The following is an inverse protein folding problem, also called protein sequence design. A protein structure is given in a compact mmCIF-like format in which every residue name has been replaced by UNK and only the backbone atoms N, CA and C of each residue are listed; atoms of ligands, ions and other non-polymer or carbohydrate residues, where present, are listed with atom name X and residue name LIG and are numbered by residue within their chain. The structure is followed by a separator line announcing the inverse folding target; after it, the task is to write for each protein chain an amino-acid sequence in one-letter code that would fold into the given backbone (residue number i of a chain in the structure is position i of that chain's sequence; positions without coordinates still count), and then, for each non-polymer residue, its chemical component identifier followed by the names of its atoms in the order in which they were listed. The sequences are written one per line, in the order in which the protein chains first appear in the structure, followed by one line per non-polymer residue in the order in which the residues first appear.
data_IF_127080969606
#
_entry.id   IF_127080969606
#
_cell.length_a   1.000
_cell.length_b   1.000
_cell.length_c   1.000
_cell.angle_alpha   90.00
_cell.angle_beta   90.00
_cell.angle_gamma   90.00
#
_symmetry.space_group_name_H-M   'P 1'
#
loop_
_entity.id
_entity.type
_entity.pdbx_description
1 polymer ?
#
# COMPACT_ATOMS: atom_id res chain seq x y z
N UNK A 1 -16.98 21.42 -0.33
CA UNK A 1 -17.77 20.74 0.72
C UNK A 1 -16.63 21.00 1.97
N UNK A 2 -17.91 20.83 2.99
CA UNK A 2 -16.61 20.49 4.46
C UNK A 2 -16.49 18.70 4.57
N UNK A 3 -15.71 18.50 4.82
CA UNK A 3 -14.85 17.15 4.43
C UNK A 3 -14.17 16.74 5.72
N UNK A 4 -14.59 15.68 6.74
CA UNK A 4 -13.90 15.02 8.07
C UNK A 4 -13.12 13.73 7.49
N UNK A 5 -11.97 13.78 7.50
CA UNK A 5 -11.34 12.31 6.97
C UNK A 5 -11.23 11.51 8.38
N UNK A 6 -11.34 10.47 8.71
CA UNK A 6 -11.18 9.93 9.87
C UNK A 6 -9.93 8.55 9.46
N UNK A 7 -8.93 8.54 10.49
CA UNK A 7 -7.50 7.81 9.90
C UNK A 7 -6.49 8.51 9.18
N UNK A 8 -4.98 9.30 10.17
CA UNK A 8 -4.27 10.03 9.04
C UNK A 8 -3.25 8.93 8.88
N UNK A 9 -3.79 7.85 8.31
CA UNK A 9 -2.98 6.62 7.56
C UNK A 9 -2.10 7.00 5.74
N UNK A 10 -2.32 6.30 5.31
CA UNK A 10 -1.42 6.53 3.99
C UNK A 10 -2.49 6.76 3.00
N UNK A 11 -3.78 6.54 3.15
CA UNK A 11 -4.86 7.07 2.55
C UNK A 11 -5.38 8.21 2.68
N UNK A 12 -6.03 8.43 4.16
CA UNK A 12 -6.07 9.46 4.19
C UNK A 12 -5.02 10.81 4.69
N UNK A 13 -3.92 10.60 4.65
CA UNK A 13 -3.19 11.90 5.00
C UNK A 13 -3.17 12.43 3.34
N UNK A 14 -2.86 11.19 2.51
CA UNK A 14 -2.87 11.51 0.98
C UNK A 14 -4.16 12.36 0.81
N UNK A 15 -5.48 11.66 0.62
CA UNK A 15 -7.01 12.51 0.74
C UNK A 15 -6.92 13.76 1.27
N UNK A 16 -6.25 14.25 2.43
CA UNK A 16 -6.42 15.14 3.22
C UNK A 16 -5.80 16.43 2.29
N UNK A 17 -4.64 15.86 1.50
CA UNK A 17 -3.98 17.39 1.12
C UNK A 17 -4.44 17.26 -0.45
N UNK A 18 -4.86 16.26 -0.91
CA UNK A 18 -5.63 16.34 -2.37
C UNK A 18 -7.01 16.99 -2.00
N UNK A 19 -7.16 16.50 -1.28
CA UNK A 19 -9.42 17.28 -1.38
C UNK A 19 -8.67 18.54 -0.54
N UNK A 20 -8.04 18.73 -0.38
CA UNK A 20 -7.82 20.37 0.06
C UNK A 20 -7.25 21.25 -1.05
N UNK A 21 -6.21 20.47 -1.75
CA UNK A 21 -6.03 21.29 -3.22
C UNK A 21 -7.37 21.57 -4.20
N UNK A 22 -8.01 20.47 -4.19
CA UNK A 22 -9.45 20.66 -5.18
C UNK A 22 -10.36 21.54 -4.56
N UNK A 23 -9.79 22.45 -3.40
CA UNK A 23 -11.18 23.65 -2.67
C UNK A 23 -11.87 23.13 -1.90
N UNK A 24 -11.70 22.05 -1.11
CA UNK A 24 -12.52 21.46 -0.01
C UNK A 24 -12.08 22.35 1.19
N UNK A 25 -13.02 22.32 2.57
CA UNK A 25 -12.28 22.70 4.16
C UNK A 25 -12.48 21.16 4.27
N UNK A 26 -10.89 20.78 4.94
CA UNK A 26 -10.87 19.58 5.11
C UNK A 26 -10.40 19.36 6.92
N UNK A 27 -11.12 18.41 7.41
CA UNK A 27 -10.21 18.33 8.85
C UNK A 27 -10.13 16.61 9.29
N UNK A 28 -8.79 16.70 9.27
CA UNK A 28 -8.07 15.24 9.45
C UNK A 28 -8.34 14.46 11.03
N UNK A 29 -8.91 13.56 11.14
CA UNK A 29 -8.88 13.08 12.50
C UNK A 29 -7.98 11.72 12.71
N UNK A 30 -7.54 11.48 13.88
CA UNK A 30 -6.78 10.47 14.48
C UNK A 30 -6.44 10.58 15.27
N UNK A 31 -6.33 9.36 16.23
CA UNK A 31 -6.06 9.36 17.90
C UNK A 31 -4.96 9.10 18.00
N UNK A 32 -3.94 9.41 16.46
CA UNK A 32 -2.56 9.61 17.20
C UNK A 32 -2.28 11.14 17.33
N UNK A 33 -2.04 11.90 18.49
CA UNK A 33 -1.81 13.35 18.52
C UNK A 33 -0.50 13.36 17.70
N UNK A 34 0.33 12.50 17.73
CA UNK A 34 1.79 12.72 16.75
C UNK A 34 1.38 13.04 15.16
N UNK A 35 0.54 12.41 15.21
CA UNK A 35 0.15 12.45 13.76
C UNK A 35 -0.59 13.93 13.20
N UNK A 36 -1.82 14.05 14.23
CA UNK A 36 -2.24 15.03 14.30
C UNK A 36 -1.40 16.59 14.26
N UNK A 37 -0.81 16.60 14.74
CA UNK A 37 0.88 17.38 15.03
C UNK A 37 1.43 17.64 13.74
N UNK A 38 1.97 16.50 13.17
CA UNK A 38 2.73 16.48 11.97
C UNK A 38 1.63 17.49 10.57
N UNK A 39 0.29 17.10 10.75
CA UNK A 39 -0.36 17.37 9.52
C UNK A 39 -0.54 19.24 9.94
N UNK A 40 -0.80 19.24 11.43
CA UNK A 40 -0.91 20.97 11.49
C UNK A 40 0.14 21.68 11.34
N UNK A 41 1.43 20.90 11.55
CA UNK A 41 2.65 21.76 11.17
C UNK A 41 2.77 21.50 9.54
N UNK A 42 2.15 21.11 8.51
CA UNK A 42 2.09 21.25 7.23
C UNK A 42 3.15 19.91 6.42
N UNK A 43 3.37 18.85 7.46
CA UNK A 43 4.00 17.79 7.32
C UNK A 43 3.44 16.06 7.03
N UNK A 44 3.63 15.32 6.25
CA UNK A 44 3.24 14.46 5.86
C UNK A 44 3.40 13.08 7.53
N UNK A 45 2.70 12.59 7.62
CA UNK A 45 3.05 11.61 8.55
C UNK A 45 3.74 10.23 8.16
N UNK A 46 3.49 9.93 6.70
CA UNK A 46 4.14 9.02 6.06
C UNK A 46 5.16 9.64 4.51
N UNK A 47 5.80 8.86 4.00
CA UNK A 47 6.54 9.03 2.77
C UNK A 47 5.66 9.07 1.38
N UNK A 48 5.64 9.87 0.63
CA UNK A 48 4.94 10.31 -0.14
C UNK A 48 5.28 11.41 -1.24
N UNK A 49 5.32 11.66 -2.59
CA UNK A 49 6.10 12.25 -3.31
C UNK A 49 4.58 13.38 -3.62
N UNK A 50 5.08 14.98 -3.67
CA UNK A 50 4.64 16.15 -3.90
C UNK A 50 3.54 15.96 -2.44
N UNK A 51 3.21 14.94 -1.27
CA UNK A 51 2.43 15.62 -0.32
C UNK A 51 2.66 16.66 0.51
N UNK A 52 4.03 17.04 0.52
CA UNK A 52 4.06 17.86 1.45
C UNK A 52 4.02 19.18 1.30
N UNK A 53 4.42 19.71 -0.10
CA UNK A 53 4.16 20.87 -0.63
C UNK A 53 2.49 21.07 -0.20
N UNK A 54 1.81 19.78 -0.90
CA UNK A 54 0.44 19.86 -0.66
C UNK A 54 -0.42 20.17 0.96
N UNK A 55 0.35 19.60 1.85
CA UNK A 55 0.02 19.98 3.26
C UNK A 55 0.38 21.54 3.48
N UNK A 56 1.32 21.63 3.26
CA UNK A 56 2.05 23.37 3.69
C UNK A 56 1.37 24.23 3.07
N UNK A 57 0.40 24.15 1.72
CA UNK A 57 -0.37 24.89 1.28
C UNK A 57 -1.80 24.84 1.69
N UNK A 58 -1.96 23.87 2.31
CA UNK A 58 -3.61 23.89 2.53
C UNK A 58 -3.27 24.21 4.06
N UNK A 59 -2.12 23.99 4.81
CA UNK A 59 -2.44 24.26 5.90
C UNK A 59 -2.22 25.70 6.06
N UNK A 60 -1.52 26.62 5.10
CA UNK A 60 -1.27 28.52 5.13
C UNK A 60 -1.96 28.86 4.18
N UNK A 61 -3.22 28.30 3.87
CA UNK A 61 -4.80 28.53 3.68
C UNK A 61 -6.07 28.36 4.04
N UNK A 62 -5.20 28.22 5.56
CA UNK A 62 -6.35 27.91 6.43
C UNK A 62 -7.62 26.65 6.33
N UNK A 63 -7.12 25.64 5.05
CA UNK A 63 -8.29 24.81 4.40
C UNK A 63 -7.87 23.56 4.71
N UNK A 64 -7.08 22.76 5.53
CA UNK A 64 -6.15 21.79 6.30
C UNK A 64 -6.18 22.17 7.70
N UNK A 65 -6.67 21.18 8.63
CA UNK A 65 -6.20 21.35 10.00
C UNK A 65 -6.92 19.92 10.84
N UNK A 66 -6.09 19.49 12.05
CA UNK A 66 -6.54 17.74 11.95
C UNK A 66 -6.62 17.75 13.71
N UNK A 67 -7.41 16.94 14.29
CA UNK A 67 -7.59 17.15 15.37
C UNK A 67 -8.03 15.48 15.70
N UNK A 68 -7.68 14.97 16.92
CA UNK A 68 -8.36 14.23 17.81
C UNK A 68 -9.66 14.14 18.31
N UNK A 69 -10.56 15.13 18.16
CA UNK A 69 -11.90 15.65 18.56
C UNK A 69 -12.65 15.49 17.39
N UNK A 70 -13.09 13.86 16.69
CA UNK A 70 -13.78 13.12 15.88
C UNK A 70 -15.45 14.44 15.57
N UNK A 71 -16.00 14.28 17.26
CA UNK A 71 -17.46 14.81 17.44
C UNK A 71 -17.33 16.42 17.11
N UNK A 72 -16.07 16.88 17.08
CA UNK A 72 -15.68 18.41 16.51
C UNK A 72 -15.83 18.60 15.02
N UNK A 73 -15.03 17.76 14.72
CA UNK A 73 -14.80 17.29 13.03
C UNK A 73 -15.75 17.05 12.45
N UNK A 74 -17.43 16.16 12.78
CA UNK A 74 -18.60 15.94 12.19
C UNK A 74 -19.30 17.31 12.29
N UNK A 75 -19.66 17.68 13.11
CA UNK A 75 -20.34 18.97 13.12
C UNK A 75 -19.92 19.94 12.22
N UNK A 76 -18.54 20.14 11.80
CA UNK A 76 -18.05 21.07 10.92
C UNK A 76 -17.71 20.60 9.64
N UNK A 77 -18.59 19.53 9.49
CA UNK A 77 -18.72 18.73 8.02
C UNK A 77 -19.94 18.62 7.59
N UNK A 78 -19.57 18.09 5.69
CA UNK A 78 -21.12 17.56 5.61
C UNK A 78 -20.61 16.45 4.88
N UNK A 79 -19.35 15.46 4.78
CA UNK A 79 -19.08 14.45 4.54
C UNK A 79 -17.90 14.15 5.59
N UNK A 80 -18.26 12.67 6.27
CA UNK A 80 -17.17 12.11 6.87
C UNK A 80 -16.27 10.78 5.51
N UNK A 81 -15.01 10.97 5.68
CA UNK A 81 -14.58 10.22 4.58
C UNK A 81 -13.84 8.96 5.87
N UNK A 82 -14.16 7.97 5.90
CA UNK A 82 -13.66 7.01 6.87
C UNK A 82 -12.38 6.11 6.35
N UNK A 83 -11.40 6.52 6.61
CA UNK A 83 -9.48 5.87 5.92
C UNK A 83 -8.56 5.42 6.65
N UNK A 84 -9.78 4.20 7.99
CA UNK A 84 -9.21 4.02 9.24
C UNK A 84 -8.45 2.37 8.83
N UNK A 85 -7.49 1.92 9.75
CA UNK A 85 -6.76 1.22 9.01
C UNK A 85 -7.75 -0.46 9.41
N UNK A 86 -7.38 -1.47 8.12
CA UNK A 86 -8.64 -2.65 8.10
C UNK A 86 -7.27 -4.55 8.17
N UNK A 87 -6.38 -4.01 9.55
CA UNK A 87 -5.86 -5.10 9.45
C UNK A 87 -6.10 -6.46 9.51
N UNK A 88 -4.97 -7.21 8.91
CA UNK A 88 -5.16 -9.18 8.90
C UNK A 88 -5.66 -8.84 10.35
N UNK A 89 -6.74 -10.05 10.46
CA UNK A 89 -6.59 -10.97 11.79
C UNK A 89 -5.80 -12.41 11.53
N UNK A 90 -5.44 -12.90 12.27
CA UNK A 90 -4.82 -14.60 12.38
C UNK A 90 -5.29 -15.52 11.94
N UNK A 91 -6.59 -15.65 11.35
CA UNK A 91 -7.12 -16.34 10.52
C UNK A 91 -6.79 -15.70 9.24
N UNK A 92 -6.47 -14.83 8.66
CA UNK A 92 -6.29 -13.77 7.45
C UNK A 92 -7.60 -13.19 6.60
N UNK A 93 -8.54 -13.13 7.88
CA UNK A 93 -9.74 -12.17 7.35
C UNK A 93 -9.53 -10.87 7.56
N UNK A 94 -10.45 -9.96 7.28
CA UNK A 94 -9.61 -8.30 8.44
C UNK A 94 -10.67 -8.07 9.50
N UNK A 95 -10.04 -7.54 10.50
CA UNK A 95 -10.68 -6.54 11.43
C UNK A 95 -11.11 -5.29 10.87
N UNK A 96 -12.57 -5.26 11.36
CA UNK A 96 -13.55 -4.21 11.12
C UNK A 96 -13.61 -3.29 12.28
N UNK A 97 -13.51 -3.80 13.66
CA UNK A 97 -13.51 -3.14 14.68
C UNK A 97 -13.05 -1.55 14.78
N UNK A 98 -11.95 -0.83 13.76
CA UNK A 98 -11.61 0.65 13.81
C UNK A 98 -12.50 1.56 13.27
N UNK A 99 -12.80 0.20 12.06
CA UNK A 99 -14.08 1.49 10.78
C UNK A 99 -15.16 1.01 11.62
N UNK A 100 -15.79 0.36 12.60
CA UNK A 100 -17.49 0.11 13.68
C UNK A 100 -17.04 1.00 14.35
N UNK A 101 -16.34 1.36 14.84
CA UNK A 101 -15.75 2.37 16.01
C UNK A 101 -15.85 3.94 15.29
N UNK A 102 -15.47 4.20 14.62
CA UNK A 102 -15.64 5.24 13.32
C UNK A 102 -16.70 5.54 12.91
N UNK A 103 -17.74 4.64 12.57
CA UNK A 103 -19.03 4.36 11.90
C UNK A 103 -19.77 5.06 13.46
N UNK A 104 -19.57 4.57 14.11
CA UNK A 104 -20.65 4.18 15.82
C UNK A 104 -20.41 6.14 16.21
N UNK A 105 -19.03 6.62 16.36
CA UNK A 105 -18.68 7.90 16.77
C UNK A 105 -19.58 8.34 15.97
N UNK A 106 -19.73 8.65 14.49
CA UNK A 106 -19.73 9.43 13.60
C UNK A 106 -21.21 9.43 13.43
N UNK A 107 -22.17 8.24 13.67
CA UNK A 107 -23.48 8.20 13.93
C UNK A 107 -23.65 8.79 15.17
N UNK A 108 -23.35 8.72 16.39
CA UNK A 108 -23.68 9.52 17.30
C UNK A 108 -23.37 10.64 17.20
N UNK A 109 -22.31 11.31 16.70
CA UNK A 109 -22.22 13.24 16.39
C UNK A 109 -23.59 13.71 15.30
N UNK A 110 -23.72 12.79 14.16
CA UNK A 110 -24.73 13.05 13.32
C UNK A 110 -26.06 13.41 14.26
N UNK A 111 -26.50 12.19 15.06
CA UNK A 111 -27.88 12.16 16.35
C UNK A 111 -27.53 13.64 17.23
N UNK A 112 -26.46 13.68 17.56
CA UNK A 112 -25.65 15.29 18.51
C UNK A 112 -26.51 16.51 17.66
N UNK A 113 -25.52 16.36 16.74
CA UNK A 113 -25.54 18.00 16.26
C UNK A 113 -26.37 17.87 14.72
N UNK A 114 -27.60 17.05 14.45
CA UNK A 114 -28.42 16.85 13.84
C UNK A 114 -28.36 17.91 12.23
N UNK A 115 -27.69 17.24 11.80
CA UNK A 115 -27.13 18.37 10.70
C UNK A 115 -28.94 17.48 9.68
N UNK A 116 -28.86 18.48 8.66
CA UNK A 116 -29.81 18.85 7.55
C UNK A 116 -29.83 17.20 6.65
N UNK A 117 -28.95 16.79 6.24
CA UNK A 117 -28.14 16.21 5.65
C UNK A 117 -26.69 15.56 5.86
N UNK A 118 -26.20 14.54 5.64
CA UNK A 118 -24.65 13.73 6.46
C UNK A 118 -24.48 12.60 5.39
N UNK A 119 -23.42 12.69 5.08
CA UNK A 119 -22.68 11.74 4.05
C UNK A 119 -21.47 10.88 4.32
N UNK A 120 -21.47 9.81 4.77
CA UNK A 120 -20.44 8.79 5.26
C UNK A 120 -19.98 7.97 4.17
N UNK A 121 -18.61 8.09 3.82
CA UNK A 121 -18.06 7.76 2.86
C UNK A 121 -16.96 6.37 3.19
N UNK A 122 -16.93 5.29 2.81
CA UNK A 122 -16.07 4.03 3.48
C UNK A 122 -14.78 4.26 2.46
N UNK A 123 -13.98 4.47 2.76
CA UNK A 123 -12.44 4.27 2.25
C UNK A 123 -11.69 3.21 2.12
N UNK A 124 -11.70 2.85 3.44
CA UNK A 124 -10.73 1.47 4.07
C UNK A 124 -11.19 0.43 2.97
N UNK A 125 -10.66 -0.14 2.90
CA UNK A 125 -11.04 -1.40 1.93
C UNK A 125 -11.22 -2.48 2.91
N UNK A 126 -12.80 -3.24 2.64
CA UNK A 126 -13.36 -4.00 3.12
C UNK A 126 -14.22 -4.60 2.49
N UNK A 127 -14.87 -5.98 2.49
CA UNK A 127 -15.67 -7.03 2.11
C UNK A 127 -17.86 -6.51 2.17
N UNK A 128 -18.02 -7.19 0.84
CA UNK A 128 -19.29 -6.48 0.69
C UNK A 128 -19.83 -6.76 2.43
N UNK A 129 -20.10 -8.17 2.39
CA UNK A 129 -21.05 -7.99 3.98
C UNK A 129 -20.64 -6.45 5.15
N UNK A 130 -19.41 -6.51 4.80
CA UNK A 130 -19.13 -5.22 6.35
C UNK A 130 -19.61 -3.48 6.03
N UNK A 131 -19.97 -3.60 4.17
CA UNK A 131 -20.61 -2.32 4.10
C UNK A 131 -22.44 -2.06 4.75
N UNK A 132 -22.82 -3.54 4.59
CA UNK A 132 -24.00 -3.95 5.36
C UNK A 132 -23.81 -3.65 6.94
N UNK A 133 -23.15 -4.37 7.75
CA UNK A 133 -22.31 -3.72 8.78
C UNK A 133 -22.43 -2.37 9.03
N UNK A 134 -21.69 -1.55 8.63
CA UNK A 134 -21.67 -0.32 8.40
C UNK A 134 -22.85 0.47 8.59
N UNK A 135 -23.71 0.61 7.85
CA UNK A 135 -25.00 0.87 7.41
C UNK A 135 -26.17 0.77 8.89
N UNK A 136 -25.92 -0.35 9.31
CA UNK A 136 -26.89 -0.84 10.20
C UNK A 136 -25.90 0.33 11.53
N UNK A 137 -24.53 -0.30 11.47
CA UNK A 137 -24.41 0.72 12.94
C UNK A 137 -24.71 2.14 13.07
N UNK A 138 -24.56 2.71 11.48
CA UNK A 138 -25.30 4.06 11.20
C UNK A 138 -26.56 4.73 11.72
N UNK A 139 -27.20 3.41 11.10
CA UNK A 139 -28.14 3.69 11.54
C UNK A 139 -29.10 3.49 12.76
N UNK A 140 -28.38 2.94 13.06
CA UNK A 140 -28.14 2.74 15.00
C UNK A 140 -28.34 3.60 15.77
N UNK A 141 -26.56 4.15 15.46
CA UNK A 141 -26.08 5.35 16.23
C UNK A 141 -26.59 6.51 15.82
N UNK A 142 -27.21 6.75 14.60
CA UNK A 142 -27.66 8.10 14.76
C UNK A 142 -29.40 7.99 14.55
N UNK A 143 -30.32 6.85 14.87
CA UNK A 143 -30.97 6.96 14.94
C UNK A 143 -31.96 7.35 13.33
N UNK A 144 -30.87 7.65 12.68
CA UNK A 144 -32.09 7.93 10.95
C UNK A 144 -31.59 6.61 10.20
N UNK A 145 -32.91 6.68 9.25
CA UNK A 145 -32.26 5.39 8.18
C UNK A 145 -31.91 6.50 6.65
N UNK A 146 -30.97 5.59 6.16
CA UNK A 146 -30.32 5.62 4.77
C UNK A 146 -31.55 6.24 3.89
N UNK A 147 -30.87 7.15 3.13
CA UNK A 147 -31.58 8.37 2.42
C UNK A 147 -32.40 9.21 3.11
N UNK A 148 -33.04 9.08 4.77
CA UNK A 148 -33.25 9.98 5.25
C UNK A 148 -32.62 10.88 5.83
N UNK A 149 -31.63 12.04 5.39
CA UNK A 149 -30.30 12.81 6.38
C UNK A 149 -29.56 12.02 6.65
N UNK A 150 -29.17 11.10 6.26
CA UNK A 150 -28.18 10.38 6.24
C UNK A 150 -27.80 9.58 4.98
N UNK A 151 -26.65 9.62 4.03
CA UNK A 151 -26.02 8.60 3.40
C UNK A 151 -24.95 8.02 3.88
N UNK A 152 -24.86 6.96 3.01
CA UNK A 152 -23.20 5.82 3.13
C UNK A 152 -22.93 5.52 1.45
N UNK A 153 -21.47 5.69 1.30
CA UNK A 153 -21.28 5.23 0.55
C UNK A 153 -20.13 4.77 0.42
N UNK A 154 -19.53 3.46 -0.50
CA UNK A 154 -18.71 2.61 -0.67
C UNK A 154 -17.70 3.37 -1.59
N UNK A 155 -16.21 3.62 -1.41
CA UNK A 155 -15.62 4.65 -2.24
C UNK A 155 -14.64 4.08 -1.99
N UNK A 156 -14.32 3.30 -3.09
CA UNK A 156 -12.96 2.54 -3.02
C UNK A 156 -11.73 3.32 -3.16
N UNK A 157 -10.96 3.39 -3.17
CA UNK A 157 -9.12 3.84 -3.25
C UNK A 157 -8.50 3.04 -4.09
N UNK A 158 -7.87 3.35 -5.39
CA UNK A 158 -7.01 2.88 -6.29
C UNK A 158 -5.76 3.43 -6.27
N UNK A 159 -5.19 3.91 -5.11
CA UNK A 159 -3.52 4.77 -5.05
C UNK A 159 -2.73 3.82 -4.73
N UNK A 160 -1.35 4.08 -5.21
CA UNK A 160 -0.08 3.45 -5.19
C UNK A 160 0.86 3.86 -4.48
N UNK A 161 1.34 3.65 -3.58
CA UNK A 161 2.22 3.79 -2.44
C UNK A 161 3.63 4.61 -3.20
N UNK A 162 4.12 5.91 -2.54
CA UNK A 162 5.25 6.27 -3.43
C UNK A 162 4.75 7.15 -4.99
N UNK A 163 3.46 6.82 -5.15
CA UNK A 163 3.09 7.77 -6.83
C UNK A 163 1.09 8.54 -6.36
N UNK A 164 0.82 7.74 -5.22
CA UNK A 164 -0.59 8.14 -4.69
C UNK A 164 -0.83 9.63 -4.82
N UNK A 165 -0.31 11.00 -4.95
CA UNK A 165 -0.87 11.80 -5.51
C UNK A 165 -0.98 12.13 -7.02
N UNK A 166 -0.14 11.25 -7.85
CA UNK A 166 -0.49 11.35 -9.12
C UNK A 166 -1.71 10.68 -9.16
N UNK A 167 -1.76 9.27 -8.50
CA UNK A 167 -2.98 8.37 -8.85
C UNK A 167 -3.83 9.05 -8.30
N UNK A 168 -4.05 9.98 -7.38
CA UNK A 168 -5.15 10.78 -6.61
C UNK A 168 -5.90 11.71 -7.98
N UNK A 169 -4.85 12.42 -9.12
CA UNK A 169 -5.25 13.43 -9.88
C UNK A 169 -5.67 12.78 -11.31
N UNK A 170 -4.82 11.80 -11.48
CA UNK A 170 -4.85 10.72 -12.44
C UNK A 170 -5.62 9.44 -12.65
N UNK A 171 -6.90 8.66 -11.61
CA UNK A 171 -7.21 8.01 -11.29
C UNK A 171 -7.72 7.29 -13.08
N UNK A 172 -7.51 5.97 -13.08
CA UNK A 172 -7.68 5.62 -14.01
C UNK A 172 -9.90 5.25 -13.90
N UNK A 173 -10.08 5.19 -12.99
CA UNK A 173 -11.67 5.44 -12.88
C UNK A 173 -12.05 5.69 -11.37
N UNK A 174 -13.08 6.54 -11.14
CA UNK A 174 -13.85 6.57 -9.85
C UNK A 174 -14.59 6.03 -9.60
N UNK A 175 -14.97 5.50 -8.47
CA UNK A 175 -16.49 4.47 -8.02
C UNK A 175 -16.77 4.84 -6.97
N UNK A 176 -18.07 5.52 -7.03
CA UNK A 176 -19.16 5.25 -5.58
C UNK A 176 -20.14 4.10 -5.92
N UNK A 177 -19.96 3.78 -4.50
CA UNK A 177 -21.58 2.54 -4.19
C UNK A 177 -21.71 3.53 -3.32
N UNK A 178 -23.20 4.41 -3.69
CA UNK A 178 -23.81 4.93 -2.94
C UNK A 178 -25.38 4.37 -2.56
N UNK A 179 -26.00 4.46 -1.77
CA UNK A 179 -27.31 3.74 -1.48
C UNK A 179 -28.54 4.28 -1.47
N UNK A 180 -28.54 5.35 -2.01
CA UNK A 180 -29.41 6.76 -2.75
C UNK A 180 -29.24 7.91 -3.56
N UNK A 181 -30.46 7.98 -4.16
CA UNK A 181 -29.90 9.15 -5.29
C UNK A 181 -29.51 10.05 -4.87
N UNK A 182 -29.51 10.86 -3.60
CA UNK A 182 -29.51 12.20 -2.83
C UNK A 182 -27.80 12.19 -2.71
N UNK A 183 -27.63 10.79 -2.20
CA UNK A 183 -26.10 10.35 -1.64
C UNK A 183 -25.24 10.79 -2.95
N UNK A 184 -25.66 10.67 -4.21
CA UNK A 184 -25.33 10.21 -5.38
C UNK A 184 -24.77 11.29 -5.99
N UNK A 185 -25.58 12.49 -5.86
CA UNK A 185 -25.71 13.78 -6.19
C UNK A 185 -24.34 14.71 -5.48
N UNK A 186 -24.10 14.46 -4.29
CA UNK A 186 -23.07 14.53 -3.47
C UNK A 186 -21.37 14.01 -3.51
N UNK A 187 -21.77 12.84 -4.43
CA UNK A 187 -20.59 12.01 -4.95
C UNK A 187 -19.75 12.75 -5.83
N UNK A 188 -20.83 12.95 -7.01
CA UNK A 188 -20.70 13.85 -8.44
C UNK A 188 -19.48 15.83 -7.83
N UNK A 189 -19.97 16.03 -6.38
CA UNK A 189 -18.83 17.32 -6.19
C UNK A 189 -17.52 16.69 -5.44
N UNK A 190 -17.28 15.62 -5.67
CA UNK A 190 -16.17 15.65 -4.88
C UNK A 190 -14.98 15.35 -5.55
N UNK A 191 -15.27 15.54 -6.73
CA UNK A 191 -14.03 15.74 -7.61
C UNK A 191 -14.19 16.62 -8.62
N UNK A 192 -14.02 17.63 -8.40
CA UNK A 192 -14.67 18.80 -9.68
C UNK A 192 -13.59 19.21 -10.65
N UNK A 193 -12.43 18.44 -10.67
CA UNK A 193 -11.33 19.08 -11.36
C UNK A 193 -10.70 17.48 -12.24
N UNK A 194 -11.75 16.51 -11.57
CA UNK A 194 -10.54 15.06 -11.69
C UNK A 194 -11.07 14.53 -13.21
N UNK A 195 -10.30 14.74 -14.09
CA UNK A 195 -10.77 14.17 -15.65
C UNK A 195 -11.22 12.29 -15.75
N UNK A 196 -11.79 11.65 -15.23
CA UNK A 196 -12.07 10.10 -15.07
C UNK A 196 -13.26 9.67 -15.00
N UNK A 197 -12.97 7.84 -16.11
CA UNK A 197 -14.81 7.38 -15.98
C UNK A 197 -15.28 7.45 -14.43
N UNK A 198 -16.28 7.91 -14.09
CA UNK A 198 -17.12 7.38 -12.65
C UNK A 198 -18.26 6.83 -13.01
N UNK A 199 -18.09 5.69 -12.02
CA UNK A 199 -18.97 4.89 -11.82
C UNK A 199 -19.90 4.84 -11.35
N UNK A 200 -20.96 5.08 -10.64
CA UNK A 200 -22.38 4.79 -9.24
C UNK A 200 -22.69 3.48 -9.52
N UNK A 201 -22.65 2.58 -8.58
CA UNK A 201 -22.73 1.02 -8.07
C UNK A 201 -23.29 1.03 -7.21
N UNK A 202 -23.96 0.08 -6.54
CA UNK A 202 -24.06 -0.59 -5.06
C UNK A 202 -22.58 -0.74 -4.65
N UNK A 203 -23.14 -0.19 -3.32
CA UNK A 203 -21.75 -0.32 -2.24
C UNK A 203 -20.89 -1.88 -2.71
N UNK A 204 -21.68 -2.97 -2.71
CA UNK A 204 -21.34 -4.42 -2.27
C UNK A 204 -20.69 -4.26 -3.80
N UNK A 205 -20.89 -3.74 -4.72
CA UNK A 205 -20.19 -4.11 -6.20
C UNK A 205 -18.59 -2.98 -5.87
N UNK A 206 -19.06 -1.83 -5.34
CA UNK A 206 -17.71 -1.08 -5.27
C UNK A 206 -16.65 -1.55 -4.75
N UNK A 207 -17.12 -2.58 -3.27
CA UNK A 207 -16.31 -3.33 -2.69
C UNK A 207 -15.49 -4.41 -3.06
N UNK A 208 -16.17 -5.17 -4.27
CA UNK A 208 -15.87 -6.17 -5.08
C UNK A 208 -14.75 -5.98 -6.54
N UNK A 209 -15.22 -4.24 -6.55
CA UNK A 209 -14.32 -3.67 -8.03
C UNK A 209 -12.62 -3.78 -7.08
N UNK A 210 -12.47 -3.52 -5.64
CA UNK A 210 -11.23 -2.67 -5.09
C UNK A 210 -10.91 -4.36 -5.23
N UNK A 211 -11.54 -5.43 -4.61
CA UNK A 211 -10.49 -6.78 -4.35
C UNK A 211 -10.18 -7.46 -6.00
N UNK A 212 -11.17 -6.89 -6.96
CA UNK A 212 -10.80 -7.63 -8.25
C UNK A 212 -9.18 -7.31 -8.51
N UNK A 213 -9.40 -5.91 -8.16
CA UNK A 213 -8.29 -5.39 -8.86
C UNK A 213 -6.63 -5.62 -8.37
N UNK A 214 -6.78 -5.55 -6.72
CA UNK A 214 -5.68 -5.90 -6.31
C UNK A 214 -5.71 -7.47 -6.39
N UNK A 215 -6.48 -8.56 -6.35
CA UNK A 215 -6.07 -9.97 -7.02
C UNK A 215 -5.45 -9.88 -8.30
N UNK A 216 -6.44 -9.08 -9.16
CA UNK A 216 -5.32 -8.98 -10.79
C UNK A 216 -3.91 -8.66 -10.75
N UNK A 217 -4.02 -7.43 -9.66
CA UNK A 217 -2.18 -7.34 -9.72
C UNK A 217 -1.49 -7.98 -9.45
N UNK A 218 -1.63 -8.79 -8.05
CA UNK A 218 -1.17 -9.92 -7.67
C UNK A 218 -1.07 -11.24 -8.24
N UNK A 219 -1.89 -11.46 -9.27
CA UNK A 219 -1.43 -11.98 -10.66
C UNK A 219 -0.92 -11.90 -11.39
N UNK A 220 -0.82 -10.68 -11.99
CA UNK A 220 0.41 -10.30 -13.02
C UNK A 220 1.61 -10.39 -12.25
N UNK A 221 2.01 -10.16 -11.05
CA UNK A 221 3.22 -10.54 -10.55
C UNK A 221 3.43 -11.70 -10.90
N UNK A 222 2.49 -12.72 -10.19
CA UNK A 222 2.26 -13.91 -10.32
C UNK A 222 3.38 -14.56 -11.46
N UNK A 223 2.47 -13.86 -12.44
CA UNK A 223 2.63 -14.43 -13.74
C UNK A 223 3.79 -14.33 -14.66
N UNK A 224 4.42 -13.03 -13.83
CA UNK A 224 5.86 -12.71 -14.90
C UNK A 224 6.67 -13.15 -13.93
N UNK A 225 6.36 -13.87 -12.62
CA UNK A 225 7.60 -14.36 -11.79
C UNK A 225 7.66 -15.57 -12.58
N UNK A 226 6.46 -16.38 -12.33
CA UNK A 226 6.39 -18.18 -13.13
C UNK A 226 6.98 -18.46 -14.16
N UNK A 227 6.85 -17.44 -15.49
CA UNK A 227 8.11 -17.27 -16.27
C UNK A 227 9.20 -16.68 -16.04
N UNK A 228 9.84 -15.93 -15.72
CA UNK A 228 10.36 -16.17 -14.85
C UNK A 228 11.24 -16.79 -14.95
N UNK A 229 11.41 -18.18 -14.11
CA UNK A 229 11.58 -19.29 -13.41
C UNK A 229 11.64 -20.19 -14.62
N UNK A 230 10.61 -20.18 -15.20
CA UNK A 230 10.95 -21.50 -16.42
C UNK A 230 11.69 -20.94 -17.77
N UNK A 231 11.53 -19.71 -17.98
CA UNK A 231 13.08 -19.18 -18.84
C UNK A 231 14.38 -19.02 -18.22
N UNK A 232 14.70 -19.21 -17.15
CA UNK A 232 15.67 -19.52 -16.04
C UNK A 232 16.30 -20.82 -16.56
N UNK A 233 15.18 -21.51 -16.36
CA UNK A 233 15.75 -23.10 -16.52
C UNK A 233 16.10 -23.52 -18.39
N UNK A 234 15.29 -22.73 -19.05
CA UNK A 234 15.23 -22.57 -20.18
C UNK A 234 16.75 -22.48 -20.99
N UNK A 235 17.42 -21.23 -20.11
CA UNK A 235 18.29 -20.40 -20.53
C UNK A 235 17.72 -19.40 -21.43
N UNK A 236 16.71 -18.70 -21.07
CA UNK A 236 16.13 -17.56 -22.02
C UNK A 236 16.06 -16.59 -21.43
N UNK A 237 16.07 -15.29 -21.56
CA UNK A 237 16.05 -14.53 -21.05
C UNK A 237 14.36 -13.95 -20.95
N UNK A 238 14.07 -13.96 -20.05
CA UNK A 238 12.74 -13.71 -19.37
C UNK A 238 12.27 -12.05 -19.87
N UNK A 239 13.43 -11.06 -19.60
CA UNK A 239 13.19 -9.73 -20.13
C UNK A 239 12.62 -9.51 -20.92
N UNK A 240 13.22 -10.34 -21.83
CA UNK A 240 13.13 -10.00 -23.60
C UNK A 240 11.96 -10.73 -24.01
N UNK A 241 11.73 -11.67 -23.33
CA UNK A 241 10.41 -12.27 -23.44
C UNK A 241 8.80 -11.95 -23.54
N UNK A 242 8.94 -11.18 -22.00
CA UNK A 242 7.87 -10.22 -21.17
C UNK A 242 8.13 -8.89 -22.06
N UNK A 243 8.99 -8.09 -22.43
CA UNK A 243 9.14 -6.85 -23.61
C UNK A 243 8.11 -7.25 -24.42
N UNK A 244 8.15 -8.53 -25.24
CA UNK A 244 7.60 -8.68 -26.32
C UNK A 244 5.95 -9.42 -25.86
N UNK A 245 5.97 -9.92 -25.05
CA UNK A 245 4.71 -10.02 -24.55
C UNK A 245 4.30 -8.81 -24.25
N UNK A 246 4.18 -7.97 -23.50
CA UNK A 246 4.05 -6.49 -23.35
C UNK A 246 3.62 -5.58 -24.28
N UNK A 247 4.15 -5.85 -25.39
CA UNK A 247 4.05 -5.25 -26.72
C UNK A 247 2.53 -5.67 -27.31
N UNK A 248 1.73 -6.46 -27.11
CA UNK A 248 0.32 -6.52 -26.93
C UNK A 248 -0.29 -6.14 -26.19
N UNK A 249 -0.73 -5.09 -26.42
CA UNK A 249 -1.58 -3.77 -25.71
C UNK A 249 -3.30 -4.30 -26.65
N UNK A 250 -3.17 -5.19 -27.32
CA UNK A 250 -4.40 -6.23 -27.25
C UNK A 250 -5.15 -7.10 -26.43
N UNK A 251 -4.15 -8.11 -26.23
CA UNK A 251 -4.75 -9.01 -25.62
C UNK A 251 -4.11 -8.99 -23.73
N UNK A 252 -2.87 -8.60 -23.93
CA UNK A 252 -1.71 -8.49 -22.77
C UNK A 252 -1.97 -7.32 -21.71
N UNK A 253 -3.24 -6.34 -21.69
CA UNK A 253 -3.97 -5.69 -21.01
C UNK A 253 -3.24 -4.22 -20.53
N UNK A 254 -1.62 -4.24 -19.85
CA UNK A 254 -0.97 -3.71 -19.28
C UNK A 254 0.58 -4.47 -19.38
N UNK A 255 1.70 -3.65 -19.30
CA UNK A 255 2.94 -4.33 -18.95
C UNK A 255 3.27 -3.74 -17.61
N UNK A 256 2.51 -2.96 -16.96
CA UNK A 256 2.68 -3.11 -15.11
C UNK A 256 2.91 -4.54 -14.55
N UNK A 257 3.84 -4.86 -13.58
CA UNK A 257 3.34 -5.99 -13.20
C UNK A 257 3.55 -7.38 -13.77
N UNK A 258 4.53 -7.34 -15.00
CA UNK A 258 3.67 -8.27 -16.19
C UNK A 258 5.25 -9.02 -16.31
N UNK A 259 6.51 -8.28 -15.66
CA UNK A 259 8.26 -8.75 -15.61
C UNK A 259 8.27 -9.18 -14.50
N UNK A 260 9.04 -10.14 -14.74
CA UNK A 260 9.62 -11.22 -13.89
C UNK A 260 10.60 -9.93 -12.83
N UNK A 261 10.01 -10.20 -11.27
CA UNK A 261 10.97 -9.83 -10.26
C UNK A 261 11.15 -10.39 -8.93
N UNK A 262 11.07 -9.79 -8.33
CA UNK A 262 10.26 -10.80 -6.76
C UNK A 262 9.27 -10.53 -6.52
N UNK A 263 8.92 -11.64 -5.64
CA UNK A 263 8.04 -11.76 -4.47
C UNK A 263 7.18 -10.23 -4.54
N UNK A 264 5.52 -10.22 -4.31
CA UNK A 264 5.27 -9.48 -3.89
C UNK A 264 5.05 -9.30 -2.40
N UNK A 265 4.80 -7.92 -1.96
CA UNK A 265 4.59 -7.42 -0.49
C UNK A 265 3.61 -6.22 -0.79
N UNK A 266 3.78 -5.60 1.05
CA UNK A 266 3.29 -5.01 1.12
C UNK A 266 1.61 -5.01 1.86
N UNK A 267 1.32 -3.94 1.98
CA UNK A 267 0.34 -4.06 3.03
C UNK A 267 -1.21 -3.81 2.24
N UNK A 268 -1.36 -4.07 1.27
CA UNK A 268 -2.39 -4.58 0.07
C UNK A 268 -2.23 -5.87 -0.12
N UNK A 269 -1.73 -6.26 -1.23
CA UNK A 269 -1.49 -7.15 -2.21
C UNK A 269 -1.93 -8.52 -1.41
N UNK A 270 -1.25 -9.02 -0.28
CA UNK A 270 -1.32 -10.28 0.30
C UNK A 270 -2.50 -10.23 1.63
N UNK A 271 -2.86 -8.76 1.93
CA UNK A 271 -3.41 -8.77 2.69
C UNK A 271 -5.16 -9.34 2.06
N UNK A 272 -5.20 -8.11 0.90
CA UNK A 272 -6.41 -8.62 0.55
C UNK A 272 -6.95 -9.78 -0.04
N UNK A 273 -5.12 -10.27 -0.98
CA UNK A 273 -5.24 -11.68 -1.34
C UNK A 273 -6.43 -13.05 -0.18
N UNK A 274 -5.65 -12.53 1.30
CA UNK A 274 -5.92 -13.39 2.05
C UNK A 274 -7.37 -13.50 2.98
N UNK A 275 -7.40 -12.08 2.26
CA UNK A 275 -9.15 -11.56 2.75
C UNK A 275 -10.14 -12.68 2.00
N UNK A 276 -9.92 -12.38 0.58
CA UNK A 276 -11.09 -12.81 -0.05
C UNK A 276 -10.66 -14.45 -0.11
N UNK A 277 -9.73 -14.82 0.15
CA UNK A 277 -9.14 -16.42 0.02
C UNK A 277 -10.20 -17.00 1.49
N UNK A 278 -10.47 -16.27 2.77
CA UNK A 278 -10.77 -16.32 3.90
C UNK A 278 -12.18 -16.36 3.52
N UNK A 279 -12.81 -15.51 3.00
CA UNK A 279 -14.25 -15.23 2.37
C UNK A 279 -14.66 -16.56 1.74
N UNK A 280 -14.05 -16.84 0.84
CA UNK A 280 -13.95 -18.02 0.21
C UNK A 280 -14.12 -19.64 0.87
N UNK A 281 -13.39 -19.44 1.83
CA UNK A 281 -13.72 -21.07 2.87
C UNK A 281 -14.95 -20.95 3.35
N UNK A 282 -15.26 -19.28 4.07
CA UNK A 282 -16.69 -19.27 4.84
C UNK A 282 -17.93 -19.92 4.10
N UNK A 283 -17.86 -19.38 2.72
CA UNK A 283 -18.61 -19.99 1.28
C UNK A 283 -18.62 -21.00 1.18
N UNK A 284 -17.94 -22.17 1.61
CA UNK A 284 -17.25 -23.28 0.79
C UNK A 284 -17.10 -23.14 -0.71
N UNK A 285 -16.65 -22.11 -1.67
CA UNK A 285 -16.10 -21.69 -2.26
C UNK A 285 -14.52 -21.76 -2.43
N UNK A 286 -14.64 -22.97 -3.89
CA UNK A 286 -12.65 -23.07 -4.26
C UNK A 286 -12.28 -22.08 -5.35
N UNK A 287 -11.32 -21.78 -4.80
CA UNK A 287 -10.39 -20.50 -5.65
C UNK A 287 -9.27 -21.24 -5.85
N UNK A 288 -8.65 -22.08 -6.07
CA UNK A 288 -7.38 -22.80 -6.56
C UNK A 288 -6.40 -21.59 -7.04
N UNK A 289 -6.64 -20.99 -8.30
CA UNK A 289 -5.35 -20.14 -8.74
C UNK A 289 -5.39 -18.93 -7.29
N UNK A 290 -6.39 -18.19 -6.71
CA UNK A 290 -5.71 -17.16 -6.03
C UNK A 290 -4.81 -17.47 -4.41
N UNK A 291 -5.41 -19.13 -4.35
CA UNK A 291 -4.65 -19.59 -3.17
C UNK A 291 -3.50 -19.86 -3.44
N UNK A 292 -3.31 -20.20 -4.66
CA UNK A 292 -1.84 -20.69 -5.87
C UNK A 292 -0.82 -19.59 -5.50
N UNK A 293 -1.68 -17.97 -5.56
CA UNK A 293 -0.69 -17.31 -5.57
C UNK A 293 0.44 -16.53 -4.53
N UNK A 294 -0.48 -17.00 -3.46
CA UNK A 294 0.36 -17.20 -2.14
C UNK A 294 1.30 -18.26 -2.12
N UNK A 295 1.23 -19.55 -2.91
CA UNK A 295 1.82 -20.30 -2.94
C UNK A 295 3.24 -19.91 -3.51
N UNK A 296 2.81 -19.59 -4.70
CA UNK A 296 4.01 -19.08 -5.74
C UNK A 296 4.84 -18.25 -5.47
N UNK A 297 3.92 -16.77 -4.81
CA UNK A 297 4.77 -15.87 -4.38
C UNK A 297 5.86 -16.67 -2.90
N UNK A 298 6.02 -17.46 -2.20
CA UNK A 298 6.68 -17.89 -0.93
C UNK A 298 7.81 -18.85 -1.89
N UNK A 299 7.46 -19.64 -3.00
CA UNK A 299 8.76 -20.17 -3.93
C UNK A 299 9.57 -19.24 -4.21
N UNK A 300 9.26 -18.18 -4.72
CA UNK A 300 10.25 -16.85 -4.98
C UNK A 300 11.21 -16.41 -4.16
N UNK A 301 10.50 -16.38 -2.96
CA UNK A 301 11.31 -15.96 -1.39
C UNK A 301 12.13 -17.17 -1.19
N UNK A 302 11.81 -18.26 -1.46
CA UNK A 302 12.53 -19.80 -0.99
C UNK A 302 14.04 -19.45 -2.22
N UNK A 303 13.64 -19.64 -3.54
CA UNK A 303 14.45 -20.02 -4.76
C UNK A 303 15.63 -18.37 -4.62
N UNK A 304 15.42 -17.70 -4.15
CA UNK A 304 16.20 -16.07 -3.66
C UNK A 304 17.88 -16.74 -2.25
N UNK A 305 16.62 -17.86 -1.47
CA UNK A 305 17.34 -18.12 0.10
C UNK A 305 18.40 -19.15 -0.82
N UNK A 306 17.68 -20.08 -1.19
CA UNK A 306 18.33 -21.40 -1.84
C UNK A 306 19.75 -20.82 -2.94
N UNK A 307 19.73 -19.63 -3.40
CA UNK A 307 20.91 -18.86 -3.71
C UNK A 307 22.17 -18.93 -3.32
N UNK A 308 21.43 -18.22 -2.21
CA UNK A 308 22.20 -16.84 -0.63
C UNK A 308 22.68 -17.79 0.32
N UNK A 309 21.64 -18.85 0.65
CA UNK A 309 22.19 -20.01 1.88
C UNK A 309 22.91 -21.11 1.61
N UNK A 310 24.49 -20.60 2.82
CA UNK A 310 25.21 -21.84 2.25
C UNK A 310 26.03 -22.20 3.53
N UNK A 311 26.89 -23.20 3.42
CA UNK A 311 27.28 -23.66 4.74
C UNK A 311 28.83 -22.56 4.93
N UNK A 312 29.06 -21.97 4.31
CA UNK A 312 30.40 -20.49 4.18
C UNK A 312 29.61 -19.77 4.76
N UNK A 313 28.20 -19.56 5.07
CA UNK A 313 27.79 -18.41 5.55
C UNK A 313 28.55 -17.14 5.03
N UNK A 314 28.42 -16.47 3.64
CA UNK A 314 28.49 -15.49 3.63
C UNK A 314 27.85 -14.21 3.92
N UNK A 315 28.60 -13.40 4.33
CA UNK A 315 28.57 -11.79 4.78
C UNK A 315 27.12 -11.24 3.02
N UNK A 316 26.33 -10.86 3.88
CA UNK A 316 24.77 -10.12 2.49
C UNK A 316 24.84 -8.83 2.96
N UNK A 317 24.97 -8.40 1.86
CA UNK A 317 24.11 -6.96 1.88
C UNK A 317 22.91 -6.81 1.15
N UNK A 318 22.51 -6.29 1.72
CA UNK A 318 20.75 -6.07 0.77
C UNK A 318 20.51 -4.86 0.68
N UNK A 319 20.32 -4.26 -0.67
CA UNK A 319 19.92 -3.27 -1.34
C UNK A 319 18.53 -2.72 -1.55
N UNK A 320 17.87 -2.17 -0.46
CA UNK A 320 16.55 -2.02 -0.31
C UNK A 320 15.51 -2.98 0.03
N UNK A 321 15.31 -2.59 1.47
CA UNK A 321 14.46 -3.24 2.21
C UNK A 321 12.90 -3.39 2.43
N UNK A 322 12.38 -2.07 2.25
CA UNK A 322 11.36 -1.49 1.74
C UNK A 322 10.62 -2.71 0.80
N UNK A 323 9.04 -2.53 0.89
CA UNK A 323 8.54 -3.81 0.30
C UNK A 323 8.47 -3.44 -1.58
N UNK A 324 8.72 -1.96 -1.82
CA UNK A 324 8.57 -0.96 -3.49
C UNK A 324 9.88 0.05 -2.65
N UNK A 325 10.79 0.44 -3.94
CA UNK A 325 11.53 1.60 -4.18
C UNK A 325 10.28 3.05 -3.98
N UNK A 326 11.31 3.85 -3.57
CA UNK A 326 10.73 5.54 -2.72
C UNK A 326 9.68 5.43 -1.81
N UNK A 327 9.53 4.28 -1.02
CA UNK A 327 8.29 3.97 0.34
C UNK A 327 9.79 3.60 1.48
N UNK A 328 9.39 3.91 2.57
CA UNK A 328 9.36 3.20 3.65
C UNK A 328 8.75 2.63 4.41
N UNK A 329 7.96 1.57 3.61
CA UNK A 329 6.90 0.84 4.53
C UNK A 329 7.69 -0.70 4.42
N UNK A 330 7.75 -0.96 5.18
CA UNK A 330 8.12 -2.30 5.65
C UNK A 330 7.30 -3.70 5.59
N UNK A 331 6.19 -3.19 6.03
CA UNK A 331 4.73 -4.40 6.10
C UNK A 331 5.14 -5.18 4.80
N UNK A 332 4.91 -6.62 5.59
CA UNK A 332 4.89 -7.58 4.75
C UNK A 332 5.93 -7.90 3.59
N UNK A 333 6.83 -6.63 3.71
CA UNK A 333 8.41 -7.30 2.50
C UNK A 333 9.05 -8.23 2.25
N UNK A 334 9.10 -9.09 1.49
CA UNK A 334 9.34 -10.34 1.08
C UNK A 334 11.08 -10.25 1.64
N UNK A 335 11.34 -9.29 1.53
CA UNK A 335 12.85 -9.27 2.00
C UNK A 335 13.30 -8.88 3.13
N UNK A 336 12.34 -8.45 4.17
CA UNK A 336 12.37 -9.06 5.72
C UNK A 336 12.16 -9.93 5.92
N UNK A 337 11.25 -11.09 5.67
CA UNK A 337 11.68 -12.42 5.32
C UNK A 337 12.82 -13.12 4.99
N UNK A 338 13.62 -12.09 3.96
CA UNK A 338 14.83 -12.91 3.73
C UNK A 338 15.64 -13.11 4.26
N UNK A 339 15.79 -11.33 5.13
CA UNK A 339 16.72 -10.95 6.32
C UNK A 339 16.42 -12.04 7.86
N UNK A 340 15.03 -12.12 7.78
CA UNK A 340 15.28 -13.04 8.97
C UNK A 340 15.51 -14.44 8.85
N UNK A 341 15.16 -14.86 8.12
CA UNK A 341 15.70 -16.27 7.80
C UNK A 341 17.34 -16.19 7.49
N UNK A 342 17.93 -14.85 6.78
CA UNK A 342 19.42 -15.00 7.01
C UNK A 342 19.83 -14.94 8.35
N UNK A 343 19.38 -13.82 8.57
CA UNK A 343 20.38 -13.72 10.28
C UNK A 343 19.80 -14.74 11.46
N UNK A 344 18.67 -15.93 10.85
CA UNK A 344 18.27 -16.93 12.09
C UNK A 344 19.11 -18.29 11.78
N UNK A 345 19.72 -17.70 10.05
CA UNK A 345 20.85 -19.09 9.82
C UNK A 345 22.25 -18.46 10.47
N UNK A 346 22.41 -17.64 10.72
CA UNK A 346 23.90 -17.08 11.42
C UNK A 346 24.54 -16.76 10.65
N UNK A 347 24.16 -15.70 9.40
CA UNK A 347 24.86 -15.21 8.38
C UNK A 347 24.47 -13.68 8.73
N UNK A 348 25.68 -12.95 8.65
CA UNK A 348 26.31 -11.46 8.71
C UNK A 348 25.18 -10.62 7.81
N UNK A 349 24.28 -9.74 7.78
CA UNK A 349 23.72 -8.91 7.20
C UNK A 349 23.65 -7.23 7.14
N UNK A 350 23.71 -6.97 6.38
CA UNK A 350 24.37 -5.55 5.89
C UNK A 350 23.00 -4.88 5.08
N UNK A 351 22.23 -3.46 5.60
CA UNK A 351 21.40 -3.14 4.93
C UNK A 351 21.63 -1.59 4.77
N UNK A 352 21.19 -1.05 3.13
CA UNK A 352 20.93 0.10 2.86
C UNK A 352 19.46 0.55 2.41
N UNK A 353 19.24 1.15 2.50
CA UNK A 353 17.79 1.41 2.43
C UNK A 353 17.46 3.22 1.91
N UNK A 354 17.08 3.96 0.88
CA UNK A 354 17.45 5.50 0.79
C UNK A 354 16.46 5.92 0.96
N UNK A 355 15.23 5.55 0.96
CA UNK A 355 14.19 5.55 1.71
C UNK A 355 13.94 5.47 3.51
N UNK A 356 14.26 4.46 3.99
CA UNK A 356 13.98 3.61 4.96
C UNK A 356 15.02 4.87 6.42
N UNK A 357 14.38 5.30 7.17
CA UNK A 357 15.09 5.69 8.14
C UNK A 357 14.70 5.09 10.07
N UNK A 358 15.21 4.80 10.16
CA UNK A 358 14.73 3.97 11.75
C UNK A 358 14.46 4.64 12.37
N UNK A 359 14.65 6.09 12.41
CA UNK A 359 14.16 7.04 13.61
C UNK A 359 13.23 7.65 12.94
N UNK A 360 12.78 7.46 11.40
CA UNK A 360 11.30 8.22 10.87
C UNK A 360 10.01 7.22 11.02
N UNK A 361 10.51 5.61 11.32
CA UNK A 361 9.25 4.73 11.14
C UNK A 361 8.50 5.20 12.77
N UNK A 362 6.74 5.05 12.58
CA UNK A 362 6.18 5.31 12.87
C UNK A 362 5.06 4.30 12.95
N UNK A 363 4.10 4.31 13.94
CA UNK A 363 2.77 3.44 14.30
C UNK A 363 3.36 1.85 13.51
N UNK A 364 2.39 1.34 13.22
CA UNK A 364 1.72 -0.33 12.63
C UNK A 364 3.70 -0.63 11.68
N UNK A 365 4.34 0.14 11.00
CA UNK A 365 5.46 0.19 10.21
C UNK A 365 6.38 -0.33 11.10
N UNK A 366 6.69 0.52 12.08
CA UNK A 366 7.33 0.65 13.20
C UNK A 366 7.28 -0.61 13.79
N UNK A 367 6.11 -1.00 14.58
CA UNK A 367 6.07 -2.26 14.98
C UNK A 367 6.20 -3.43 14.04
N UNK A 368 5.30 -3.41 13.09
CA UNK A 368 6.01 -4.58 11.79
C UNK A 368 7.37 -5.19 11.79
N UNK A 369 8.45 -3.94 11.74
CA UNK A 369 9.45 -3.62 11.28
C UNK A 369 10.24 -4.80 12.43
N UNK A 370 10.37 -3.58 14.06
CA UNK A 370 11.08 -4.62 15.19
C UNK A 370 10.45 -5.58 15.69
N UNK A 371 9.07 -6.14 15.22
CA UNK A 371 8.60 -7.56 15.73
C UNK A 371 9.25 -8.64 14.81
N UNK A 372 9.47 -8.40 13.42
CA UNK A 372 9.97 -9.33 12.51
C UNK A 372 11.51 -8.91 12.83
N UNK A 373 12.44 -8.05 13.00
CA UNK A 373 13.44 -8.35 12.99
C UNK A 373 14.19 -7.33 13.80
N UNK A 374 13.99 -7.88 15.48
CA UNK A 374 14.45 -7.03 16.74
C UNK A 374 15.64 -6.05 16.62
N UNK A 375 16.91 -6.03 16.03
CA UNK A 375 18.06 -5.62 15.99
C UNK A 375 18.41 -5.26 14.29
N UNK A 376 16.96 -5.08 13.55
CA UNK A 376 17.03 -4.22 12.14
C UNK A 376 18.15 -2.64 12.68
N UNK A 377 18.06 -2.29 13.47
CA UNK A 377 18.81 -0.23 13.31
C UNK A 377 20.21 -1.17 13.35
N UNK A 378 20.89 -2.49 13.66
CA UNK A 378 22.28 -2.58 13.60
C UNK A 378 22.82 -3.04 12.62
N UNK A 379 21.81 -3.80 11.59
CA UNK A 379 22.04 -3.79 10.48
C UNK A 379 21.98 -2.96 9.49
N UNK A 380 21.53 -1.49 9.61
CA UNK A 380 21.27 -0.54 8.61
C UNK A 380 22.46 0.33 8.96
N UNK A 381 22.33 0.49 7.57
CA UNK A 381 23.70 1.41 7.36
C UNK A 381 23.70 2.22 6.07
N UNK A 382 23.24 3.88 6.59
CA UNK A 382 23.69 5.44 5.45
C UNK A 382 24.85 4.96 4.40
N UNK A 383 25.31 4.42 4.45
CA UNK A 383 26.48 4.25 3.75
C UNK A 383 26.35 3.17 2.38
N UNK A 384 25.96 3.24 0.68
CA UNK A 384 26.16 2.10 0.43
C UNK A 384 27.45 1.20 0.03
N UNK A 385 28.73 2.04 0.05
CA UNK A 385 29.66 1.51 -0.16
C UNK A 385 30.30 0.97 0.84
N UNK A 386 30.03 1.00 2.14
CA UNK A 386 30.26 0.46 3.22
C UNK A 386 29.58 -1.49 3.71
N UNK A 387 28.37 -0.96 2.48
CA UNK A 387 27.20 -2.51 2.55
C UNK A 387 28.28 -3.08 1.43
N UNK A 388 28.36 -2.17 0.12
CA UNK A 388 28.83 -3.12 -0.98
C UNK A 388 30.04 -3.64 -0.72
N UNK A 389 31.15 -2.80 0.95
CA UNK A 389 32.82 -3.59 0.98
C UNK A 389 32.38 -4.84 1.96
N UNK A 390 31.33 -4.77 2.69
CA UNK A 390 31.22 -6.02 3.59
C UNK A 390 30.71 -7.03 3.32
N UNK A 391 30.21 -6.54 2.09
CA UNK A 391 29.50 -7.92 1.52
C UNK A 391 29.71 -9.13 0.48
N UNK A 392 29.93 -10.52 0.08
CA UNK A 392 30.33 -11.45 -0.18
C UNK A 392 29.31 -11.49 -1.70
N UNK A 393 27.92 -11.59 -1.00
CA UNK A 393 26.94 -11.30 -1.47
C UNK A 393 25.62 -10.40 -1.50
N UNK A 394 26.18 -9.65 -2.63
CA UNK A 394 25.19 -8.69 -2.58
C UNK A 394 23.51 -8.69 -3.53
N UNK A 395 22.67 -8.58 -2.66
CA UNK A 395 20.98 -8.62 -3.08
C UNK A 395 20.70 -7.24 -3.66
N UNK A 396 20.10 -7.03 -4.61
CA UNK A 396 19.69 -5.51 -5.15
C UNK A 396 18.19 -5.99 -5.78
N UNK A 397 17.09 -5.48 -4.75
CA UNK A 397 16.21 -5.31 -5.06
C UNK A 397 15.24 -3.98 -5.04
N UNK A 398 16.29 -2.68 -4.74
CA UNK A 398 15.75 -0.98 -5.21
C UNK A 398 16.41 -0.68 -6.41
N UNK A 399 16.07 -0.20 -6.90
CA UNK A 399 16.72 1.12 -8.02
C UNK A 399 17.10 2.13 -7.30
N UNK A 400 18.62 3.17 -7.29
CA UNK A 400 18.92 3.71 -7.13
C UNK A 400 19.43 4.39 -8.51
N UNK A 401 19.35 6.04 -8.39
CA UNK A 401 20.42 6.79 -9.03
C UNK A 401 21.10 6.29 -9.75
N UNK A 402 21.20 6.25 -11.47
CA UNK A 402 22.16 5.54 -12.37
C UNK A 402 23.71 6.17 -11.84
N UNK A 403 23.36 7.38 -11.00
CA UNK A 403 25.24 7.87 -10.81
C UNK A 403 25.49 7.34 -9.37
N UNK A 404 24.64 6.99 -8.61
CA UNK A 404 25.05 6.32 -7.34
C UNK A 404 25.79 4.74 -7.98
N UNK A 405 25.07 3.54 -8.65
CA UNK A 405 25.82 2.78 -8.76
C UNK A 405 27.04 3.27 -10.09
N UNK A 406 26.49 4.04 -11.01
CA UNK A 406 28.34 4.39 -11.42
C UNK A 406 29.20 4.58 -10.51
N UNK A 407 29.19 5.11 -9.26
CA UNK A 407 30.26 5.44 -8.11
C UNK A 407 30.28 3.95 -7.52
N UNK A 408 30.17 3.36 -7.37
CA UNK A 408 30.15 1.85 -6.58
C UNK A 408 31.20 1.01 -7.63
N UNK A 409 32.14 0.89 -6.38
CA UNK A 409 33.08 -0.35 -6.22
C UNK A 409 32.93 -1.53 -6.02
N UNK A 410 32.69 -2.40 -6.85
CA UNK A 410 32.66 -4.05 -6.57
C UNK A 410 33.85 -5.02 -6.46
N UNK A 411 33.90 -5.50 -5.66
CA UNK A 411 34.80 -6.66 -4.67
C UNK A 411 35.14 -7.87 -6.26
N UNK A 412 36.75 -8.42 -6.39
CA UNK A 412 36.96 -9.16 -7.17
C UNK A 412 36.35 -10.61 -6.21
N UNK A 413 35.28 -10.90 -7.40
CA UNK A 413 34.55 -12.25 -6.72
C UNK A 413 33.57 -11.95 -5.92
N UNK A 414 32.89 -10.75 -5.43
CA UNK A 414 31.77 -10.36 -5.13
C UNK A 414 30.48 -10.80 -6.17
N UNK A 415 29.53 -11.40 -5.71
CA UNK A 415 27.98 -11.91 -6.11
C UNK A 415 27.00 -10.70 -5.97
N UNK A 416 26.83 -10.64 -7.32
CA UNK A 416 25.82 -9.67 -7.23
C UNK A 416 24.38 -9.97 -7.60
N UNK A 417 23.29 -10.43 -6.99
CA UNK A 417 22.24 -10.91 -7.21
C UNK A 417 20.89 -9.73 -7.54
N UNK A 418 20.69 -9.61 -8.70
CA UNK A 418 20.03 -8.82 -9.34
C UNK A 418 18.36 -9.13 -9.14
N UNK A 419 17.37 -8.33 -8.24
CA UNK A 419 16.41 -8.92 -8.15
C UNK A 419 15.22 -8.43 -9.89
N UNK A 420 15.44 -7.17 -9.99
CA UNK A 420 14.78 -5.77 -10.72
C UNK A 420 15.04 -5.67 -11.93
N UNK A 421 16.48 -6.27 -12.68
CA UNK A 421 17.34 -5.18 -13.64
C UNK A 421 17.87 -4.44 -13.91
N UNK A 422 18.80 -4.11 -13.03
CA UNK A 422 19.57 -2.87 -13.10
C UNK A 422 20.79 -2.75 -13.85
N UNK A 423 20.91 -2.29 -15.07
CA UNK A 423 21.53 -2.22 -16.28
C UNK A 423 23.01 -2.17 -15.63
N UNK A 424 22.75 -1.08 -14.92
CA UNK A 424 23.91 -0.16 -14.32
C UNK A 424 25.19 -1.51 -13.16
N UNK A 425 23.92 -2.34 -13.02
CA UNK A 425 24.94 -3.62 -12.51
C UNK A 425 25.27 -5.06 -13.07
N UNK A 426 25.11 -4.70 -14.74
CA UNK A 426 25.69 -6.29 -15.35
C UNK A 426 27.32 -6.00 -15.52
N UNK A 427 27.83 -4.75 -15.47
CA UNK A 427 29.35 -4.33 -14.92
C UNK A 427 30.13 -5.03 -13.79
N UNK A 428 28.97 -5.51 -12.72
CA UNK A 428 29.83 -5.80 -11.45
C UNK A 428 30.07 -7.77 -12.22
N UNK A 429 31.93 -7.78 -11.30
CA UNK A 429 32.35 -9.05 -12.20
C UNK A 429 31.18 -10.43 -11.52
N UNK A 430 30.63 -10.45 -10.34
CA UNK A 430 29.71 -12.05 -10.12
C UNK A 430 28.14 -11.51 -10.51
N UNK A 431 28.00 -10.47 -11.31
CA UNK A 431 26.51 -10.58 -11.47
C UNK A 431 25.41 -11.29 -12.11
N UNK A 432 24.49 -12.06 -11.27
CA UNK A 432 23.33 -12.72 -11.82
C UNK A 432 22.00 -12.21 -11.83
N UNK A 433 20.96 -12.45 -12.71
CA UNK A 433 19.77 -12.09 -12.37
C UNK A 433 18.77 -12.85 -11.57
N UNK A 434 17.86 -13.07 -11.15
CA UNK A 434 17.34 -14.00 -10.78
C UNK A 434 16.62 -14.53 -11.10
N UNK A 435 16.01 -14.48 -12.52
CA UNK A 435 15.35 -14.63 -13.77
C UNK A 435 16.07 -14.88 -14.84
N UNK A 436 17.07 -14.05 -15.26
CA UNK A 436 17.78 -13.43 -16.80
C UNK A 436 19.13 -13.84 -16.66
#
# INVERSE_FOLDING_TARGET
MRISVFGLGYVGAVSCGCLADLGHSVVGVDISQAKVDLINAGKPPIVEAGLNELLEKAIRANVLRATVDGDEAVKNSDVALLCVGTPSTRSGGVTTHYLEAVARQVGESIKKHNPKHFVVMTRSTSLPHVHQLIIDILEQSSGRKMGHGIGYVCHPEFLREGVAVDDFYHPPKVVFGSTDAVTTEVCKTMYPKIDAPTFHVEPQVAAMIKYADNCFHALKVTFGNEIGLICKELGVDSHKVMDVFCADKKLNISPKYLKPGFAFGGSCLPKDLRAILDTARQTATDLPMLAGMLASNKVQVEALLRRVVSEKRPVVGLVGLAFKEGTDDVRESPLVNVVEVLCGKGHAVKIYDEHLSIQALVGANRSFAFSAIPHLADLMNNNLQQVVDAADVLIVSHRLKPATWQSVAFKPGQRVIDLINVPDLHRAPGYEGLYW
#
